data_IF_000451439936
#
_entry.id   IF_000451439936
#
_cell.length_a   1.000
_cell.length_b   1.000
_cell.length_c   1.000
_cell.angle_alpha   90.00
_cell.angle_beta   90.00
_cell.angle_gamma   90.00
#
_symmetry.space_group_name_H-M   'P 1'
#
loop_
_entity.id
_entity.type
_entity.pdbx_description
1 polymer ?
#
# COMPACT_ATOMS: atom_id res chain seq x y z
N UNK A 1 27.68 -31.97 -34.53
CA UNK A 1 26.80 -30.99 -34.87
C UNK A 1 26.67 -30.80 -33.11
N UNK A 2 27.26 -30.26 -32.39
CA UNK A 2 26.75 -29.84 -30.95
C UNK A 2 25.63 -28.72 -31.04
N UNK A 3 24.95 -28.70 -30.36
CA UNK A 3 24.04 -27.57 -29.67
C UNK A 3 24.29 -26.79 -29.06
N UNK A 4 24.58 -25.05 -28.95
CA UNK A 4 24.98 -24.42 -28.32
C UNK A 4 23.31 -24.15 -27.27
N UNK A 5 23.35 -24.69 -26.02
CA UNK A 5 22.62 -24.54 -25.33
C UNK A 5 22.93 -23.05 -24.70
N UNK A 6 21.97 -22.07 -25.14
CA UNK A 6 21.51 -20.75 -24.69
C UNK A 6 21.71 -20.48 -23.37
N UNK A 7 22.72 -20.15 -22.75
CA UNK A 7 23.02 -19.90 -21.55
C UNK A 7 22.43 -18.10 -21.03
N UNK A 8 20.85 -18.64 -20.32
CA UNK A 8 20.00 -17.15 -20.44
C UNK A 8 20.97 -16.93 -19.14
N UNK A 9 21.66 -16.29 -19.26
CA UNK A 9 22.42 -15.05 -18.00
C UNK A 9 20.83 -14.66 -17.59
N UNK A 10 20.51 -15.17 -16.31
CA UNK A 10 19.57 -14.44 -15.43
C UNK A 10 20.06 -12.97 -14.81
N UNK A 11 21.06 -12.55 -15.16
CA UNK A 11 21.30 -11.21 -14.14
C UNK A 11 20.74 -10.00 -15.53
N UNK A 12 20.02 -9.97 -15.91
CA UNK A 12 19.54 -8.65 -16.27
C UNK A 12 19.34 -7.80 -15.02
N UNK A 13 20.29 -6.65 -14.91
CA UNK A 13 20.01 -5.78 -13.72
C UNK A 13 18.81 -4.77 -14.37
N UNK A 14 17.98 -4.48 -13.54
CA UNK A 14 16.60 -4.02 -13.88
C UNK A 14 17.05 -2.37 -14.25
N UNK A 15 16.26 -2.94 -15.90
CA UNK A 15 16.32 -1.57 -16.67
C UNK A 15 16.64 0.08 -16.08
N UNK A 16 16.97 0.50 -16.06
CA UNK A 16 16.97 2.12 -15.62
C UNK A 16 15.40 2.59 -15.89
N UNK A 17 14.99 2.26 -16.88
CA UNK A 17 13.18 2.25 -17.19
C UNK A 17 12.32 1.46 -16.37
N UNK A 18 12.91 0.54 -15.40
CA UNK A 18 12.18 0.31 -14.34
C UNK A 18 12.13 0.73 -12.79
N UNK A 19 13.40 1.19 -12.13
CA UNK A 19 13.61 2.09 -11.84
C UNK A 19 12.65 3.52 -12.28
N UNK A 20 12.82 4.29 -13.37
CA UNK A 20 11.83 5.50 -13.98
C UNK A 20 10.91 5.35 -13.43
N UNK A 21 9.99 4.07 -13.15
CA UNK A 21 8.72 3.96 -12.95
C UNK A 21 8.15 4.40 -11.29
N UNK A 22 8.90 4.43 -10.70
CA UNK A 22 9.03 5.20 -9.33
C UNK A 22 8.50 6.82 -9.37
N UNK A 23 8.68 7.17 -10.33
CA UNK A 23 8.08 8.83 -10.58
C UNK A 23 6.94 9.37 -10.12
N UNK A 24 6.03 7.80 -11.16
CA UNK A 24 4.63 7.73 -11.27
C UNK A 24 4.15 7.82 -9.61
N UNK A 25 4.18 6.79 -8.94
CA UNK A 25 3.76 6.73 -6.98
C UNK A 25 4.27 7.93 -6.35
N UNK A 26 5.70 8.72 -6.92
CA UNK A 26 6.41 9.75 -6.25
C UNK A 26 5.03 11.02 -6.68
N UNK A 27 4.91 11.37 -8.02
CA UNK A 27 4.55 12.37 -8.11
C UNK A 27 2.87 11.97 -7.39
N UNK A 28 2.03 10.77 -7.34
CA UNK A 28 0.89 10.51 -7.27
C UNK A 28 0.81 11.18 -5.55
N UNK A 29 1.94 10.66 -4.68
CA UNK A 29 2.41 10.98 -3.41
C UNK A 29 2.13 12.70 -2.90
N UNK A 30 2.74 13.31 -3.90
CA UNK A 30 3.85 14.64 -4.14
C UNK A 30 2.30 15.13 -4.28
N UNK A 31 1.57 15.02 -5.57
CA UNK A 31 0.21 16.16 -5.79
C UNK A 31 -1.01 15.75 -4.19
N UNK A 32 -0.92 14.43 -3.71
CA UNK A 32 -2.14 14.18 -2.50
C UNK A 32 -1.49 15.10 -1.41
N UNK A 33 0.02 15.18 -1.24
CA UNK A 33 0.58 15.78 -0.08
C UNK A 33 0.38 17.94 -0.31
N UNK A 34 0.55 18.22 -1.69
CA UNK A 34 0.10 19.31 -2.01
C UNK A 34 -1.21 19.70 -1.30
N UNK A 35 -2.09 18.62 -2.00
CA UNK A 35 -3.88 19.04 -2.05
C UNK A 35 -3.97 19.00 -0.51
N UNK A 36 -3.53 18.33 0.61
CA UNK A 36 -3.45 18.04 2.48
C UNK A 36 -3.24 18.82 2.46
N UNK A 37 -2.31 19.56 2.57
CA UNK A 37 -1.39 20.70 2.68
C UNK A 37 -2.32 21.99 2.67
N UNK A 38 -2.93 22.02 1.24
CA UNK A 38 -3.83 23.58 1.09
C UNK A 38 -4.83 23.56 1.71
N UNK A 39 -5.09 22.56 2.13
CA UNK A 39 -6.69 22.58 2.77
C UNK A 39 -5.75 21.93 4.59
N UNK A 40 -4.98 21.90 4.76
CA UNK A 40 -4.36 21.99 6.64
C UNK A 40 -4.73 20.40 6.92
N UNK A 41 -4.61 19.37 6.43
CA UNK A 41 -5.13 18.04 6.78
C UNK A 41 -4.08 16.98 6.56
N UNK A 42 -2.96 17.50 6.37
CA UNK A 42 -1.55 16.74 6.19
C UNK A 42 -1.02 15.21 7.16
N UNK A 43 -2.04 15.17 7.89
CA UNK A 43 -2.44 14.17 8.77
C UNK A 43 -2.88 13.17 8.10
N UNK A 44 -3.98 12.87 7.10
CA UNK A 44 -4.10 12.04 6.05
C UNK A 44 -2.91 12.23 5.00
N UNK A 45 -1.99 12.31 5.32
CA UNK A 45 -1.10 11.75 3.91
C UNK A 45 -0.32 9.83 5.08
N UNK A 46 -0.46 10.16 5.92
CA UNK A 46 -0.10 8.37 6.74
C UNK A 46 -1.34 7.15 6.89
N UNK A 47 -2.55 7.60 6.05
CA UNK A 47 -3.08 6.98 5.26
C UNK A 47 -2.73 5.97 4.89
N UNK A 48 -2.54 4.48 4.96
CA UNK A 48 -2.28 3.14 4.54
C UNK A 48 -2.13 3.43 3.13
N UNK A 49 -2.90 3.90 2.28
CA UNK A 49 -2.96 4.13 0.81
C UNK A 49 -2.06 4.94 0.28
N UNK A 50 -2.19 6.34 0.47
CA UNK A 50 -1.36 7.13 0.68
C UNK A 50 0.32 6.82 1.00
N UNK A 51 0.83 6.58 1.59
CA UNK A 51 2.18 6.22 2.05
C UNK A 51 2.43 4.97 1.56
N UNK A 52 1.40 3.94 0.98
CA UNK A 52 1.91 2.77 -0.30
C UNK A 52 2.55 3.67 -1.28
N UNK A 53 1.66 4.48 -1.67
CA UNK A 53 2.77 5.24 -2.90
C UNK A 53 4.13 5.33 -2.59
N UNK A 54 4.81 5.84 -1.56
CA UNK A 54 6.25 6.34 -1.32
C UNK A 54 6.68 5.13 -1.43
N UNK A 55 6.08 4.10 -0.56
CA UNK A 55 7.00 2.99 -0.31
C UNK A 55 6.96 2.28 -1.86
N UNK A 56 6.28 2.06 -2.71
CA UNK A 56 6.17 1.97 -3.84
C UNK A 56 7.11 2.91 -4.74
N UNK A 57 7.55 3.79 -4.56
CA UNK A 57 8.34 4.85 -5.51
C UNK A 57 10.15 4.30 -5.06
N UNK A 58 10.07 4.34 -3.48
CA UNK A 58 11.16 4.03 -2.95
C UNK A 58 11.60 2.51 -3.29
N UNK A 59 10.77 1.60 -3.32
CA UNK A 59 10.93 0.09 -3.65
C UNK A 59 11.26 0.32 -5.19
N UNK A 60 11.04 0.73 -5.87
CA UNK A 60 11.03 1.03 -7.32
C UNK A 60 12.49 1.51 -7.74
N UNK A 61 12.66 2.69 -7.10
CA UNK A 61 13.84 3.74 -7.09
C UNK A 61 15.32 2.69 -6.43
N UNK A 62 14.98 1.83 -5.51
CA UNK A 62 15.87 0.67 -4.88
C UNK A 62 16.32 -0.30 -5.45
N UNK A 63 14.98 -0.62 -6.41
CA UNK A 63 14.89 -1.85 -7.03
C UNK A 63 15.17 -2.83 -5.73
N UNK A 64 14.28 -2.78 -5.04
CA UNK A 64 13.97 -3.78 -3.63
C UNK A 64 12.49 -4.28 -3.77
N UNK A 65 12.28 -5.49 -4.16
CA UNK A 65 11.23 -6.57 -4.20
C UNK A 65 10.70 -6.48 -3.22
N UNK A 66 11.37 -6.31 -1.57
CA UNK A 66 10.28 -6.58 -0.48
C UNK A 66 9.48 -5.23 -0.26
N UNK A 67 10.06 -4.18 -0.50
CA UNK A 67 8.94 -3.25 -0.40
C UNK A 67 7.99 -2.85 -1.73
N UNK A 68 8.50 -3.09 -2.94
CA UNK A 68 7.64 -3.53 -4.03
C UNK A 68 6.55 -3.92 -2.96
N UNK A 69 6.37 -5.17 -3.42
CA UNK A 69 5.61 -6.52 -2.58
C UNK A 69 4.43 -6.12 -1.68
N UNK A 70 5.24 -5.44 -0.71
CA UNK A 70 4.72 -4.81 0.68
C UNK A 70 3.67 -4.00 0.21
N UNK A 71 3.99 -3.06 -0.85
CA UNK A 71 2.93 -1.68 -1.62
C UNK A 71 2.25 -2.41 -1.74
N UNK A 72 2.18 -2.57 -2.97
CA UNK A 72 1.37 -3.75 -3.56
C UNK A 72 -0.18 -4.77 -3.10
N UNK A 73 0.71 -5.10 -2.25
CA UNK A 73 -0.53 -5.77 -1.43
C UNK A 73 -1.42 -4.86 -0.52
N UNK A 74 -0.93 -3.87 0.08
CA UNK A 74 -1.86 -2.90 0.25
C UNK A 74 -2.40 -2.06 -0.30
N UNK A 75 -2.12 -1.87 -1.65
CA UNK A 75 -3.02 -1.00 -2.40
C UNK A 75 -4.43 -1.57 -3.04
N UNK A 76 -4.75 -3.03 -2.91
CA UNK A 76 -5.26 -3.52 -2.95
C UNK A 76 -6.34 -3.17 -1.79
N UNK A 77 -6.45 -3.28 -0.62
CA UNK A 77 -7.84 -3.49 0.33
C UNK A 77 -7.64 -1.79 0.13
N UNK A 78 -6.44 -0.58 0.37
CA UNK A 78 -6.69 0.25 0.14
C UNK A 78 -7.47 0.82 -1.11
N UNK A 79 -7.49 0.45 -2.34
CA UNK A 79 -8.33 1.19 -3.04
C UNK A 79 -10.07 0.45 -2.82
N UNK A 80 -10.51 -0.72 -2.17
CA UNK A 80 -11.57 -0.69 -1.67
C UNK A 80 -12.06 -0.07 -0.65
N UNK A 81 -11.28 0.17 0.25
CA UNK A 81 -11.18 1.56 1.42
C UNK A 81 -11.92 2.65 0.60
N UNK A 82 -10.91 3.31 0.07
CA UNK A 82 -11.01 4.27 -0.75
C UNK A 82 -12.39 4.62 -1.47
N UNK A 83 -12.86 3.42 -2.26
CA UNK A 83 -14.18 3.66 -2.91
C UNK A 83 -15.10 3.43 -1.75
N UNK A 84 -14.90 2.48 -0.86
CA UNK A 84 -16.01 2.78 0.33
C UNK A 84 -16.60 3.87 0.92
N UNK A 85 -15.04 4.99 1.58
CA UNK A 85 -15.63 6.00 2.69
C UNK A 85 -15.15 6.97 2.27
N UNK A 86 -14.23 7.63 1.63
CA UNK A 86 -13.44 8.57 0.53
C UNK A 86 -14.13 8.97 -0.73
N UNK A 87 -14.33 8.24 -1.73
CA UNK A 87 -15.56 8.61 -2.51
C UNK A 87 -16.72 9.14 -2.20
N UNK A 88 -17.44 8.17 -1.65
CA UNK A 88 -18.74 8.71 -0.68
C UNK A 88 -18.75 9.72 0.05
N UNK A 89 -17.78 10.21 1.35
CA UNK A 89 -17.66 11.53 1.65
C UNK A 89 -16.89 12.77 1.42
N UNK A 90 -16.01 12.77 0.25
CA UNK A 90 -15.31 13.24 -0.33
C UNK A 90 -15.58 13.36 -1.59
N UNK A 91 -16.28 13.03 -2.90
CA UNK A 91 -16.48 13.12 -3.97
C UNK A 91 -15.00 12.20 -4.63
N UNK A 92 -14.78 11.92 -6.03
CA UNK A 92 -13.82 11.71 -6.98
C UNK A 92 -13.05 13.14 -6.88
N UNK A 93 -12.17 12.93 -6.78
CA UNK A 93 -10.86 14.01 -7.03
C UNK A 93 -9.47 13.81 -8.27
N UNK A 94 -8.95 14.61 -8.80
CA UNK A 94 -7.79 13.11 -9.57
C UNK A 94 -6.58 13.43 -8.74
N UNK A 95 -5.96 13.93 -8.01
CA UNK A 95 -5.04 13.29 -7.01
C UNK A 95 -5.54 11.83 -6.29
N UNK A 96 -6.58 12.10 -5.57
CA UNK A 96 -7.04 10.75 -4.61
C UNK A 96 -7.62 9.84 -5.89
N UNK A 97 -7.39 10.00 -7.21
CA UNK A 97 -8.03 8.96 -7.89
C UNK A 97 -6.39 8.46 -8.09
N UNK A 98 -5.68 9.19 -9.05
CA UNK A 98 -4.26 8.95 -9.34
C UNK A 98 -3.40 8.26 -8.27
N UNK A 99 -3.28 8.59 -6.93
CA UNK A 99 -2.61 8.27 -5.90
C UNK A 99 -3.07 6.34 -5.62
N UNK A 100 -4.78 6.19 -5.71
CA UNK A 100 -5.30 4.80 -5.62
C UNK A 100 -5.31 3.78 -6.99
N UNK A 101 -5.90 4.58 -8.06
CA UNK A 101 -5.66 3.89 -9.13
C UNK A 101 -4.92 3.56 -9.70
N UNK A 102 -3.87 4.91 -10.03
CA UNK A 102 -2.25 5.14 -10.85
C UNK A 102 -1.83 3.93 -9.79
N UNK A 103 -1.34 4.73 -8.72
CA UNK A 103 -0.63 3.49 -7.97
C UNK A 103 -0.72 2.09 -7.78
N UNK A 104 -1.78 1.71 -8.06
CA UNK A 104 -2.02 0.07 -8.28
C UNK A 104 -1.71 -0.06 -9.62
N UNK A 105 -1.83 0.65 -10.80
CA UNK A 105 -1.54 -0.28 -11.93
C UNK A 105 -0.12 0.02 -12.27
N UNK A 106 0.79 0.86 -11.27
CA UNK A 106 2.41 1.14 -11.63
C UNK A 106 2.67 -0.21 -10.40
N UNK A 107 1.85 -0.65 -9.53
CA UNK A 107 2.29 -1.71 -8.63
C UNK A 107 2.11 -2.87 -9.71
N UNK A 108 0.66 -3.23 -9.78
CA UNK A 108 0.95 -4.78 -10.91
C UNK A 108 1.91 -4.75 -11.94
N UNK A 109 2.30 -3.52 -12.71
CA UNK A 109 3.24 -3.62 -13.64
C UNK A 109 4.59 -3.86 -13.07
N UNK A 110 4.82 -3.01 -11.66
CA UNK A 110 6.12 -3.49 -10.89
C UNK A 110 6.13 -5.13 -10.10
N UNK A 111 4.94 -5.76 -9.91
CA UNK A 111 5.05 -6.96 -8.80
C UNK A 111 5.34 -8.12 -10.34
N UNK A 112 4.84 -7.96 -11.64
CA UNK A 112 4.91 -8.59 -12.68
C UNK A 112 6.00 -9.31 -12.83
N UNK A 113 7.40 -8.05 -12.84
CA UNK A 113 8.70 -8.18 -13.08
C UNK A 113 9.21 -9.15 -11.58
N UNK A 114 9.03 -8.21 -10.60
CA UNK A 114 9.45 -9.15 -9.35
C UNK A 114 8.94 -10.16 -8.63
N UNK A 115 7.92 -10.94 -9.02
CA UNK A 115 6.98 -11.51 -8.46
C UNK A 115 6.91 -11.40 -7.03
N UNK A 116 5.78 -12.58 -6.42
CA UNK A 116 5.75 -11.99 -4.52
C UNK A 116 5.92 -13.41 -4.40
N UNK A 117 6.55 -13.51 -3.00
CA UNK A 117 6.95 -14.64 -2.41
C UNK A 117 5.77 -15.08 -1.08
N UNK A 118 5.79 -16.32 -0.92
CA UNK A 118 4.63 -16.37 0.32
C UNK A 118 4.55 -16.08 1.50
N UNK A 119 5.51 -15.06 1.91
CA UNK A 119 5.64 -14.62 2.98
C UNK A 119 5.35 -12.92 2.96
N UNK A 120 5.32 -12.86 1.98
CA UNK A 120 5.26 -11.16 1.28
C UNK A 120 3.81 -10.14 2.65
N UNK A 121 2.86 -11.06 2.76
CA UNK A 121 1.81 -10.63 4.06
C UNK A 121 2.04 -10.37 5.17
N UNK A 122 3.28 -10.92 5.47
CA UNK A 122 4.31 -10.56 6.85
C UNK A 122 4.52 -9.06 7.26
N UNK A 123 5.51 -9.43 5.85
CA UNK A 123 6.17 -7.88 6.13
C UNK A 123 4.89 -6.54 5.52
N UNK A 124 3.57 -6.77 4.63
CA UNK A 124 2.92 -5.93 4.90
C UNK A 124 1.97 -5.40 6.05
N UNK A 125 1.87 -7.02 7.19
CA UNK A 125 1.26 -6.64 8.50
C UNK A 125 2.14 -5.88 9.55
N UNK A 126 3.66 -6.13 9.19
CA UNK A 126 4.61 -5.34 10.28
C UNK A 126 4.61 -3.95 9.73
N UNK A 127 4.45 -3.57 8.52
CA UNK A 127 4.18 -2.12 7.89
C UNK A 127 2.68 -1.74 8.33
N UNK A 128 2.14 -2.59 8.62
CA UNK A 128 0.36 -2.35 9.11
C UNK A 128 0.83 -1.38 10.37
N UNK A 129 1.41 -2.46 11.29
CA UNK A 129 1.36 -2.13 12.48
C UNK A 129 2.37 -0.80 12.81
N UNK A 130 3.39 -0.61 12.59
CA UNK A 130 4.29 0.42 12.70
C UNK A 130 3.68 2.09 12.13
N UNK A 131 2.48 1.79 10.99
CA UNK A 131 2.07 2.93 9.91
C UNK A 131 0.83 2.96 11.31
N UNK A 132 -0.01 1.84 11.93
CA UNK A 132 -0.88 2.69 13.05
C UNK A 132 -0.14 3.15 14.21
N UNK A 133 1.41 2.55 14.44
CA UNK A 133 1.83 3.15 15.55
C UNK A 133 2.40 4.62 15.00
N UNK A 134 2.50 4.81 13.91
CA UNK A 134 3.18 6.14 13.42
C UNK A 134 1.87 7.13 13.68
N UNK A 135 0.69 6.65 13.01
CA UNK A 135 -0.70 7.17 12.58
C UNK A 135 -1.10 8.03 14.06
N UNK A 136 -1.18 7.04 15.45
CA UNK A 136 -1.55 7.21 16.77
C UNK A 136 -0.53 7.78 17.22
N UNK A 137 0.66 8.27 17.01
CA UNK A 137 1.69 9.15 17.69
C UNK A 137 1.88 10.72 16.85
N UNK A 138 1.72 10.59 15.80
CA UNK A 138 1.79 11.88 14.86
C UNK A 138 0.71 12.52 14.14
N UNK A 139 -0.54 11.70 14.03
CA UNK A 139 -1.76 12.06 13.81
C UNK A 139 -3.02 12.96 14.80
N UNK A 140 -3.63 14.08 14.88
CA UNK A 140 -4.51 14.56 15.55
C UNK A 140 -5.65 13.21 15.53
N UNK A 141 -5.94 12.94 17.49
CA UNK A 141 -7.10 12.00 17.41
C UNK A 141 -8.57 12.00 16.88
N UNK A 142 -9.06 13.61 16.26
CA UNK A 142 -9.95 13.64 15.60
C UNK A 142 -10.03 12.83 14.11
N UNK A 143 -8.75 13.20 13.41
CA UNK A 143 -8.60 12.53 12.05
C UNK A 143 -8.53 10.79 12.08
N UNK A 144 -8.79 10.40 12.95
CA UNK A 144 -8.65 9.11 13.50
C UNK A 144 -7.76 8.15 12.57
N UNK A 145 -6.93 8.75 11.43
CA UNK A 145 -6.06 7.97 10.37
C UNK A 145 -5.93 6.68 10.45
N UNK A 146 -5.98 5.83 9.77
CA UNK A 146 -6.29 4.10 9.85
C UNK A 146 -6.62 3.55 10.98
N UNK A 147 -7.77 4.58 11.85
CA UNK A 147 -8.37 3.94 12.78
C UNK A 147 -7.66 3.61 14.28
N UNK A 148 -6.54 4.62 14.29
CA UNK A 148 -5.50 4.60 15.29
C UNK A 148 -5.56 5.01 16.71
N UNK A 149 -6.98 5.88 16.82
CA UNK A 149 -7.00 6.40 18.15
C UNK A 149 -8.71 5.98 18.65
N UNK A 150 -9.67 5.79 18.12
CA UNK A 150 -10.56 5.98 18.54
C UNK A 150 -11.41 5.34 17.59
N UNK A 151 -12.70 3.70 18.15
CA UNK A 151 -13.51 3.16 17.49
C UNK A 151 -14.09 3.68 16.42
N UNK A 152 -14.05 3.73 15.28
CA UNK A 152 -14.98 4.07 14.08
C UNK A 152 -16.21 3.78 14.18
N UNK A 153 -17.17 5.25 14.03
CA UNK A 153 -18.86 5.37 14.17
C UNK A 153 -19.48 4.15 13.91
N UNK A 154 -19.39 3.87 12.42
CA UNK A 154 -20.04 2.53 12.07
C UNK A 154 -19.84 1.23 13.90
N UNK A 155 -18.72 1.08 13.97
CA UNK A 155 -18.74 -0.21 14.74
C UNK A 155 -18.72 0.34 16.47
N UNK A 156 -19.23 1.38 16.81
CA UNK A 156 -19.16 1.50 18.39
C UNK A 156 -19.91 0.88 18.80
N UNK A 157 -21.36 0.30 17.96
CA UNK A 157 -22.04 -0.76 18.69
C UNK A 157 -22.03 -1.70 19.33
N UNK A 158 -20.95 -2.58 18.87
CA UNK A 158 -20.46 -3.68 18.59
C UNK A 158 -19.06 -3.82 19.21
N UNK A 159 -18.36 -2.50 19.84
CA UNK A 159 -16.82 -2.36 20.15
C UNK A 159 -17.27 -1.24 21.53
N UNK A 160 -17.41 -1.84 22.50
CA UNK A 160 -17.32 -0.74 23.72
C UNK A 160 -15.94 -0.46 24.13
N UNK A 161 -14.70 -1.17 23.58
CA UNK A 161 -13.59 -0.71 24.12
C UNK A 161 -12.67 -0.95 22.88
N UNK A 162 -11.36 0.12 22.39
CA UNK A 162 -10.77 0.35 21.58
C UNK A 162 -9.54 -0.44 21.30
N UNK A 163 -9.30 -1.45 22.15
CA UNK A 163 -8.40 -3.05 22.05
C UNK A 163 -8.98 -3.46 21.62
N UNK A 164 -10.28 -4.10 22.19
CA UNK A 164 -10.72 -5.21 21.21
C UNK A 164 -10.72 -4.85 19.69
N UNK A 165 -12.10 -3.79 19.60
CA UNK A 165 -11.72 -3.15 18.33
C UNK A 165 -10.34 -3.66 17.48
N UNK A 166 -9.45 -2.85 17.75
CA UNK A 166 -7.94 -2.68 17.26
C UNK A 166 -7.72 -4.53 16.81
N UNK A 167 -7.20 -4.84 18.13
CA UNK A 167 -7.37 -6.41 18.03
C UNK A 167 -8.06 -7.54 16.97
N UNK A 168 -9.37 -6.95 16.69
CA UNK A 168 -10.38 -7.89 16.16
C UNK A 168 -10.05 -7.04 14.50
N UNK A 169 -9.89 -5.86 14.27
CA UNK A 169 -9.15 -4.94 13.18
C UNK A 169 -8.17 -5.34 12.62
N UNK A 170 -6.92 -5.49 13.25
CA UNK A 170 -5.44 -6.41 12.92
C UNK A 170 -5.84 -7.93 12.56
N UNK A 171 -6.28 -8.60 13.21
CA UNK A 171 -7.03 -10.05 12.58
C UNK A 171 -7.46 -9.90 11.54
N UNK A 172 -8.12 -9.70 11.21
CA UNK A 172 -8.81 -9.30 9.88
C UNK A 172 -8.01 -8.73 8.89
N UNK A 173 -7.09 -7.50 9.19
CA UNK A 173 -6.49 -7.12 8.26
C UNK A 173 -5.17 -8.22 7.86
N UNK A 174 -5.09 -8.72 9.01
CA UNK A 174 -3.92 -9.92 8.56
C UNK A 174 -4.65 -11.21 7.60
N UNK A 175 -5.31 -11.47 7.88
CA UNK A 175 -6.54 -12.58 6.82
C UNK A 175 -6.86 -11.58 5.53
N UNK A 176 -6.67 -10.76 5.11
CA UNK A 176 -7.10 -10.10 3.95
C UNK A 176 -5.41 -10.16 3.63
N UNK A 177 -4.80 -9.65 4.12
CA UNK A 177 -3.13 -9.34 3.85
C UNK A 177 -2.99 -10.79 3.01
N UNK A 178 -3.43 -11.65 4.03
CA UNK A 178 -2.66 -13.30 3.46
C UNK A 178 -3.33 -13.94 2.87
N UNK A 179 -4.74 -13.37 2.59
CA UNK A 179 -5.24 -13.69 1.09
C UNK A 179 -4.75 -13.09 -0.27
N UNK A 180 -4.69 -11.88 -0.44
CA UNK A 180 -4.04 -11.07 -1.03
C UNK A 180 -2.62 -11.53 -1.47
N UNK A 181 -1.55 -11.88 -0.63
CA UNK A 181 -0.18 -12.30 -0.24
C UNK A 181 -0.62 -13.36 -0.99
N UNK A 182 -1.73 -14.44 -0.97
CA UNK A 182 -1.60 -15.78 -1.28
C UNK A 182 -2.29 -15.83 -3.17
N UNK A 183 -2.94 -15.17 -3.27
CA UNK A 183 -3.47 -15.23 -4.59
C UNK A 183 -2.58 -14.27 -5.11
N UNK A 184 -1.85 -13.06 -5.11
CA UNK A 184 -0.74 -12.55 -5.99
C UNK A 184 0.66 -13.07 -5.93
N UNK A 185 1.10 -14.45 -5.33
CA UNK A 185 1.98 -15.58 -5.20
C UNK A 185 1.44 -16.62 -6.54
N UNK A 186 0.16 -16.91 -6.17
CA UNK A 186 -0.44 -17.84 -7.39
C UNK A 186 -0.39 -16.97 -8.64
N UNK A 187 -0.95 -16.00 -9.14
CA UNK A 187 -0.90 -15.26 -10.34
C UNK A 187 0.80 -15.02 -10.94
N UNK A 188 1.67 -14.44 -9.98
CA UNK A 188 2.86 -14.05 -10.05
C UNK A 188 4.08 -14.70 -9.21
N UNK A 189 4.82 -16.10 -9.15
CA UNK A 189 5.61 -16.80 -8.14
C UNK A 189 6.73 -15.55 -8.99
N UNK A 190 7.35 -15.75 -7.46
CA UNK A 190 9.14 -15.64 -7.77
C UNK A 190 10.28 -16.81 -7.46
#
# INVERSE_FOLDING_TARGET
MENPSSTFSQDELPTRGFRLLGLFPLAFFLAQAVHYWSINELGHMLWMCNIGNLVLAIGLFLNNPLLIRMAVIWMVPGLIVWLLYVVQAWGVFLSSTLAHVGGLIVGIFAIRRVGMDRDGWRYALGWYLLVQFMSRVWTPANLNVNVAHHVDAGWRQTFNTYWKFWLVLTLLTAIVLWIIGTVLHRIWPN
#
